data_IF_762894073723
#
_entry.id   IF_762894073723
#
_cell.length_a   1.000
_cell.length_b   1.000
_cell.length_c   1.000
_cell.angle_alpha   90.00
_cell.angle_beta   90.00
_cell.angle_gamma   90.00
#
_symmetry.space_group_name_H-M   'P 1'
#
loop_
_entity.id
_entity.type
_entity.pdbx_description
1 polymer ?
#
# COMPACT_ATOMS: atom_id res chain seq x y z
N UNK A 1 -11.88 -2.91 17.67
CA UNK A 1 -11.76 -2.06 16.76
C UNK A 1 -11.19 -2.40 15.64
N UNK A 2 -11.12 -2.21 14.49
CA UNK A 2 -10.58 -1.98 13.35
C UNK A 2 -9.20 -1.48 13.10
N UNK A 3 -8.03 -1.95 12.67
CA UNK A 3 -7.41 -1.29 12.44
C UNK A 3 -7.09 0.72 12.03
N UNK A 4 -6.19 0.86 11.95
CA UNK A 4 -6.37 2.55 11.52
C UNK A 4 -5.12 2.50 10.63
N UNK A 5 -4.19 2.14 10.74
CA UNK A 5 -2.83 2.07 10.07
C UNK A 5 -2.37 0.46 10.59
N UNK A 6 -0.80 0.55 9.68
CA UNK A 6 -0.43 -1.00 9.94
C UNK A 6 0.95 -0.94 11.05
N UNK A 7 1.05 -0.01 12.19
CA UNK A 7 1.79 -0.19 13.14
C UNK A 7 2.21 -1.32 13.43
N UNK A 8 2.85 -1.95 13.86
CA UNK A 8 2.93 -3.07 14.71
C UNK A 8 2.34 -4.80 13.86
N UNK A 9 2.18 -4.62 12.70
CA UNK A 9 1.43 -5.61 11.94
C UNK A 9 2.84 -6.47 11.54
N UNK A 10 3.17 -7.75 11.87
CA UNK A 10 4.07 -8.17 11.15
C UNK A 10 3.79 -9.24 10.30
N UNK A 11 2.34 -9.74 10.15
CA UNK A 11 1.90 -10.66 8.90
C UNK A 11 1.04 -10.09 8.54
N UNK A 12 0.84 -9.89 6.83
CA UNK A 12 -0.39 -9.04 6.82
C UNK A 12 -1.31 -10.42 6.05
N UNK A 13 -0.96 -11.37 5.67
CA UNK A 13 -1.51 -12.82 5.44
C UNK A 13 -2.45 -12.89 6.45
N UNK A 14 -2.52 -12.30 7.86
CA UNK A 14 -3.53 -12.49 8.70
C UNK A 14 -4.55 -11.24 9.04
N UNK A 15 -4.29 -10.14 8.24
CA UNK A 15 -5.11 -9.04 8.13
C UNK A 15 -6.59 -9.40 7.54
N UNK A 16 -8.02 -8.82 9.03
CA UNK A 16 -8.97 -9.00 8.10
C UNK A 16 -9.36 -7.96 7.27
N UNK A 17 -10.68 -8.45 6.69
CA UNK A 17 -11.00 -7.72 5.64
C UNK A 17 -11.35 -6.11 6.19
N UNK A 18 -12.42 -5.88 7.67
CA UNK A 18 -12.46 -4.91 8.66
C UNK A 18 -11.27 -3.65 8.54
N UNK A 19 -10.02 -4.53 8.68
CA UNK A 19 -8.67 -3.44 8.95
C UNK A 19 -8.53 -2.34 7.58
N UNK A 20 -8.46 -3.74 6.36
CA UNK A 20 -8.29 -3.09 5.07
C UNK A 20 -9.03 -2.17 5.20
N UNK A 21 -10.30 -2.25 4.64
CA UNK A 21 -11.74 -1.21 4.80
C UNK A 21 -11.19 -0.15 5.75
N UNK A 22 -10.87 0.10 7.24
CA UNK A 22 -10.67 0.83 7.60
C UNK A 22 -9.43 1.64 7.55
N UNK A 23 -8.53 0.87 7.13
CA UNK A 23 -6.78 1.42 6.83
C UNK A 23 -7.55 2.66 5.73
N UNK A 24 -7.62 2.00 4.50
CA UNK A 24 -8.09 2.82 3.31
C UNK A 24 -9.01 4.04 3.77
N UNK A 25 -10.08 3.81 4.39
CA UNK A 25 -10.67 5.09 4.74
C UNK A 25 -9.76 5.96 5.45
N UNK A 26 -9.30 5.49 6.14
CA UNK A 26 -8.52 6.53 7.11
C UNK A 26 -7.25 6.87 6.48
N UNK A 27 -6.90 6.21 5.56
CA UNK A 27 -5.54 7.23 4.68
C UNK A 27 -5.83 7.65 3.55
N UNK A 28 -7.01 7.56 2.72
CA UNK A 28 -7.63 8.03 2.27
C UNK A 28 -8.20 9.08 2.37
N UNK A 29 -8.94 9.40 3.33
CA UNK A 29 -9.39 11.03 3.73
C UNK A 29 -8.08 11.46 4.00
N UNK A 30 -7.13 11.06 5.05
CA UNK A 30 -6.01 11.86 5.47
C UNK A 30 -5.36 12.51 4.21
N UNK A 31 -5.12 11.84 3.26
CA UNK A 31 -4.37 12.18 2.10
C UNK A 31 -5.19 13.61 1.24
N UNK A 32 -6.46 13.62 0.97
CA UNK A 32 -7.36 14.46 0.46
C UNK A 32 -7.53 15.56 1.85
N UNK A 33 -7.30 15.54 2.90
CA UNK A 33 -6.99 16.72 3.85
C UNK A 33 -5.90 17.30 3.92
N UNK A 34 -4.72 16.27 3.58
CA UNK A 34 -3.10 16.94 3.20
C UNK A 34 -3.40 17.42 1.49
N UNK A 35 -4.48 17.55 0.86
CA UNK A 35 -4.17 18.06 -0.87
C UNK A 35 -3.07 17.47 -1.42
N UNK A 36 -3.44 15.87 -1.11
CA UNK A 36 -2.44 15.30 -2.31
C UNK A 36 -3.15 14.32 -3.36
N UNK A 37 -2.67 15.19 -4.56
CA UNK A 37 -3.09 14.96 -5.58
C UNK A 37 -3.03 13.37 -6.44
N UNK A 38 -4.15 12.85 -6.88
CA UNK A 38 -4.48 12.07 -7.66
C UNK A 38 -3.09 11.37 -8.50
N UNK A 39 -2.70 12.38 -9.41
CA UNK A 39 -1.48 12.14 -9.81
C UNK A 39 -0.43 12.06 -9.07
N UNK A 40 -0.16 11.96 -7.51
CA UNK A 40 0.91 11.72 -7.17
C UNK A 40 0.59 10.27 -6.53
N UNK A 41 -0.30 9.99 -6.89
CA UNK A 41 -1.00 8.48 -6.57
C UNK A 41 -0.44 7.78 -7.31
N UNK A 42 -0.70 7.80 -8.27
CA UNK A 42 -0.76 7.39 -9.43
C UNK A 42 0.54 6.70 -10.25
N UNK A 43 1.25 7.59 -9.47
CA UNK A 43 2.52 6.33 -9.94
C UNK A 43 3.13 5.66 -8.92
N UNK A 44 2.86 5.50 -7.55
CA UNK A 44 3.24 4.31 -6.87
C UNK A 44 1.96 3.33 -7.17
N UNK A 45 0.47 3.16 -7.18
CA UNK A 45 0.12 2.68 -7.40
C UNK A 45 0.15 1.61 -8.66
N UNK A 46 0.39 2.56 -9.91
CA UNK A 46 1.02 1.53 -11.42
C UNK A 46 1.80 1.06 -11.17
N UNK A 47 2.80 0.80 -9.88
CA UNK A 47 3.63 0.50 -9.30
C UNK A 47 3.17 -0.88 -8.73
N UNK A 48 2.68 -0.69 -8.13
CA UNK A 48 1.04 -2.34 -7.26
C UNK A 48 0.79 -3.40 -8.47
N UNK A 49 0.04 -2.17 -9.50
CA UNK A 49 -0.90 -2.61 -10.08
C UNK A 49 0.24 -3.60 -11.64
N UNK A 50 1.52 -3.37 -12.01
CA UNK A 50 2.48 -4.24 -12.44
C UNK A 50 2.99 -5.73 -11.46
N UNK A 51 3.03 -5.21 -10.35
CA UNK A 51 3.30 -6.42 -9.35
C UNK A 51 2.11 -7.46 -9.57
N UNK A 52 0.66 -6.52 -9.11
CA UNK A 52 -0.10 -7.48 -8.81
C UNK A 52 -0.56 -8.52 -10.32
N UNK A 53 -0.45 -8.05 -11.86
CA UNK A 53 0.13 -8.84 -12.63
C UNK A 53 0.41 -9.65 -12.51
N UNK A 54 2.00 -9.60 -12.26
CA UNK A 54 2.66 -10.59 -12.33
C UNK A 54 2.63 -11.50 -11.32
N UNK A 55 1.61 -11.27 -9.78
CA UNK A 55 1.18 -12.42 -9.26
C UNK A 55 0.48 -13.63 -9.89
N UNK A 56 -0.69 -12.92 -10.65
CA UNK A 56 -1.17 -13.14 -11.26
C UNK A 56 -1.39 -14.30 -12.08
N UNK A 57 0.16 -13.98 -13.07
CA UNK A 57 0.92 -14.93 -13.87
C UNK A 57 1.56 -15.95 -13.26
N UNK A 58 2.45 -15.93 -12.54
CA UNK A 58 3.24 -16.20 -11.46
C UNK A 58 2.64 -17.40 -10.58
N UNK A 59 1.62 -16.87 -10.43
CA UNK A 59 0.71 -17.56 -8.74
C UNK A 59 0.96 -17.76 -7.77
N UNK A 60 2.59 -17.65 -7.55
CA UNK A 60 2.67 -17.40 -6.32
C UNK A 60 3.98 -16.08 -6.10
N UNK A 61 4.67 -15.56 -4.87
CA UNK A 61 5.68 -14.61 -4.99
C UNK A 61 6.99 -15.10 -4.92
N UNK A 62 7.16 -14.72 -6.12
CA UNK A 62 8.70 -15.18 -6.71
C UNK A 62 9.79 -14.17 -6.11
N UNK A 63 11.01 -14.57 -6.11
CA UNK A 63 11.78 -13.52 -6.16
C UNK A 63 12.07 -12.37 -6.23
N UNK A 64 11.73 -12.03 -7.96
CA UNK A 64 11.54 -11.06 -8.55
C UNK A 64 10.40 -10.20 -8.04
N UNK A 65 9.16 -10.63 -8.09
CA UNK A 65 8.32 -10.00 -7.42
C UNK A 65 8.85 -9.65 -6.05
N UNK A 66 9.02 -10.22 -5.35
CA UNK A 66 9.23 -9.61 -3.89
C UNK A 66 10.37 -8.81 -3.84
N UNK A 67 11.45 -8.68 -4.71
CA UNK A 67 12.49 -7.97 -5.16
C UNK A 67 11.77 -6.57 -5.65
N UNK A 68 11.11 -6.59 -6.85
CA UNK A 68 10.55 -5.53 -7.04
C UNK A 68 9.69 -4.87 -6.00
N UNK A 69 8.58 -5.17 -5.14
CA UNK A 69 7.92 -4.83 -3.74
C UNK A 69 8.98 -4.41 -3.08
N UNK A 70 10.09 -4.71 -2.86
CA UNK A 70 11.04 -3.77 -1.60
C UNK A 70 11.67 -2.82 -2.35
N UNK A 71 11.96 -2.95 -3.42
CA UNK A 71 12.54 -1.55 -4.39
C UNK A 71 11.31 -0.95 -5.06
N UNK A 72 9.87 -0.85 -4.25
CA UNK A 72 8.80 0.23 -4.15
C UNK A 72 9.40 1.29 -3.03
N UNK A 73 10.28 0.76 -1.99
CA UNK A 73 10.84 1.80 -0.14
C UNK A 73 11.50 2.75 -1.06
N UNK A 74 12.62 2.80 -1.96
CA UNK A 74 13.61 3.73 -2.08
C UNK A 74 12.65 4.85 -3.35
N UNK A 75 11.61 4.67 -3.89
CA UNK A 75 10.45 5.87 -5.16
C UNK A 75 9.75 6.40 -3.98
N UNK A 76 9.15 5.70 -3.21
CA UNK A 76 8.47 6.01 -2.01
C UNK A 76 8.85 7.26 -1.15
N UNK A 77 10.57 6.82 -1.10
CA UNK A 77 11.76 7.69 0.00
C UNK A 77 11.21 8.93 -0.83
N UNK A 78 12.31 8.54 -1.83
CA UNK A 78 12.48 9.99 -2.87
C UNK A 78 11.06 10.90 -3.00
N UNK A 79 9.52 10.25 -3.58
CA UNK A 79 8.47 10.66 -3.47
C UNK A 79 8.19 11.96 -2.65
N UNK A 80 8.06 11.26 -1.72
CA UNK A 80 8.41 11.60 0.02
C UNK A 80 8.97 13.12 -0.02
N UNK A 81 10.14 12.63 -0.37
CA UNK A 81 11.46 14.00 -0.40
C UNK A 81 11.49 14.70 -1.60
N UNK A 82 10.30 14.63 -2.25
CA UNK A 82 9.90 15.92 -3.34
C UNK A 82 8.84 16.46 -2.88
N UNK A 83 7.73 15.77 -1.94
CA UNK A 83 6.56 16.64 -1.57
C UNK A 83 5.92 15.89 0.17
N UNK A 84 6.57 16.37 1.42
CA UNK A 84 5.90 15.81 2.26
C UNK A 84 4.82 15.77 2.59
N UNK A 85 3.88 16.00 1.95
CA UNK A 85 2.40 15.49 2.43
C UNK A 85 1.94 14.21 2.07
N UNK A 86 2.92 13.68 1.01
CA UNK A 86 2.45 11.85 1.05
C UNK A 86 3.48 11.14 2.56
N UNK A 87 4.04 11.71 3.15
CA UNK A 87 4.41 10.96 4.03
C UNK A 87 4.12 9.76 5.02
N UNK A 88 2.80 10.23 5.28
CA UNK A 88 2.33 9.18 6.47
C UNK A 88 1.62 7.73 4.86
N UNK A 89 1.70 8.06 3.91
CA UNK A 89 1.54 7.01 3.24
C UNK A 89 2.68 5.96 3.06
N UNK A 90 3.67 6.84 2.98
CA UNK A 90 5.33 6.49 2.65
C UNK A 90 5.40 5.80 3.83
N UNK A 91 4.55 6.27 5.01
CA UNK A 91 4.97 5.47 7.01
C UNK A 91 4.64 3.87 6.45
N UNK A 92 3.03 3.90 6.15
CA UNK A 92 2.02 3.23 5.95
C UNK A 92 2.33 1.77 4.64
N UNK A 93 3.11 2.59 3.71
CA UNK A 93 3.63 1.68 2.44
C UNK A 93 4.76 0.82 3.52
N UNK A 94 5.49 1.37 4.05
CA UNK A 94 6.94 0.75 4.74
C UNK A 94 6.42 -0.15 5.53
N UNK A 95 5.96 0.06 6.83
CA UNK A 95 5.27 -1.01 7.30
C UNK A 95 4.44 -1.81 6.75
N UNK A 96 3.70 -1.82 5.57
CA UNK A 96 2.99 -3.19 4.36
C UNK A 96 4.12 -3.77 3.91
N UNK A 97 5.14 -3.00 3.48
CA UNK A 97 5.92 -4.11 2.38
C UNK A 97 6.44 -5.00 3.58
N UNK A 98 7.37 -4.40 4.78
CA UNK A 98 7.50 -5.18 5.80
C UNK A 98 6.62 -6.63 6.22
N UNK A 99 6.15 -5.91 6.67
CA UNK A 99 4.97 -7.26 7.28
C UNK A 99 4.46 -8.28 5.62
N UNK A 100 4.66 -7.92 4.72
CA UNK A 100 4.66 -8.96 3.26
C UNK A 100 5.75 -9.80 3.14
N UNK A 101 6.95 -8.92 3.23
CA UNK A 101 8.50 -9.65 2.50
C UNK A 101 8.74 -10.47 3.94
N UNK A 102 8.86 -10.07 5.21
CA UNK A 102 9.47 -10.60 6.27
C UNK A 102 9.21 -12.35 6.43
N UNK A 103 10.45 -12.59 6.81
CA UNK A 103 10.79 -14.30 6.86
C UNK A 103 9.19 -14.95 8.10
N UNK A 104 8.72 -14.25 8.77
CA UNK A 104 7.79 -14.70 9.68
C UNK A 104 6.52 -14.51 8.99
N UNK A 105 6.44 -14.07 7.65
CA UNK A 105 4.80 -14.14 7.45
C UNK A 105 5.27 -15.49 6.89
N UNK A 106 3.76 -16.00 7.38
CA UNK A 106 2.65 -17.52 6.96
C UNK A 106 2.69 -17.78 5.70
N UNK A 107 1.76 -16.89 4.78
CA UNK A 107 1.32 -17.21 3.50
C UNK A 107 1.84 -15.35 2.55
N UNK A 108 2.99 -15.58 1.75
CA UNK A 108 3.71 -14.50 1.07
C UNK A 108 2.53 -13.53 0.52
N UNK A 109 1.28 -14.68 -0.21
CA UNK A 109 1.12 -14.81 -1.46
C UNK A 109 -0.59 -14.06 -0.94
N UNK A 110 -0.87 -14.60 0.16
CA UNK A 110 -1.93 -13.76 0.75
C UNK A 110 -1.50 -12.28 1.35
N UNK A 111 -0.14 -12.42 1.96
CA UNK A 111 -0.04 -11.06 2.37
C UNK A 111 0.34 -10.09 1.27
N UNK A 112 0.84 -10.61 0.25
CA UNK A 112 1.07 -9.40 -0.82
C UNK A 112 -0.83 -9.23 -1.49
N UNK A 113 -1.68 -9.90 -1.34
CA UNK A 113 -2.76 -9.74 -2.00
C UNK A 113 -3.73 -8.77 -1.17
N UNK A 114 -3.32 -8.66 0.54
CA UNK A 114 -3.50 -8.19 0.97
C UNK A 114 -3.07 -6.87 1.00
N UNK A 115 -1.67 -6.44 0.63
CA UNK A 115 -1.02 -5.54 0.50
C UNK A 115 -2.12 -4.23 -0.75
N UNK A 116 -2.11 -5.08 -1.52
CA UNK A 116 -2.72 -4.89 -2.95
C UNK A 116 -4.32 -3.77 -2.60
N UNK A 117 -5.04 -5.32 -2.47
CA UNK A 117 -6.27 -4.36 -1.42
C UNK A 117 -6.26 -3.15 -0.22
N UNK A 118 -5.47 -3.02 0.45
CA UNK A 118 -5.14 -1.78 1.50
C UNK A 118 -5.13 -0.59 -0.11
N UNK A 119 -3.96 -0.90 -0.65
CA UNK A 119 -3.73 0.03 -1.84
C UNK A 119 -4.52 0.86 -2.58
N UNK A 120 -5.43 -0.34 -2.72
CA UNK A 120 -6.79 -0.02 -3.69
C UNK A 120 -8.12 0.42 -3.08
N UNK A 121 -7.86 0.04 -1.87
CA UNK A 121 -9.00 1.19 -0.58
C UNK A 121 -8.58 2.50 -0.40
N UNK A 122 -7.25 2.64 -0.55
CA UNK A 122 -6.79 3.72 -0.04
C UNK A 122 -7.13 4.44 -1.16
N UNK A 123 -7.43 4.06 -2.64
CA UNK A 123 -7.25 5.26 -4.06
C UNK A 123 -8.60 5.81 -3.92
N UNK A 124 -9.77 4.35 -3.83
CA UNK A 124 -11.28 4.58 -3.69
C UNK A 124 -11.40 5.06 -2.84
N UNK A 125 -10.70 5.31 -1.82
CA UNK A 125 -11.21 6.38 -0.56
C UNK A 125 -10.75 7.60 -0.42
N UNK A 126 -9.80 7.64 -1.38
CA UNK A 126 -9.32 9.18 -1.32
C UNK A 126 -10.30 9.29 -2.89
N UNK A 127 -10.50 8.91 -3.47
CA UNK A 127 -11.21 9.60 -4.77
C UNK A 127 -12.93 9.56 -4.08
N UNK A 128 -13.70 8.71 -3.33
CA UNK A 128 -14.78 8.97 -2.76
C UNK A 128 -14.52 10.32 -1.58
N UNK A 129 -13.30 10.56 -1.26
CA UNK A 129 -13.32 11.84 -0.79
C UNK A 129 -13.00 13.10 -1.35
N UNK A 130 -13.50 13.29 -2.28
CA UNK A 130 -12.79 14.44 -3.79
C UNK A 130 -12.24 14.47 -3.97
N UNK A 131 -10.84 13.80 -4.01
CA UNK A 131 -9.32 13.98 -4.55
C UNK A 131 -9.39 14.23 -6.01
N UNK A 132 -8.58 15.50 -5.92
CA UNK A 132 -8.32 16.07 -7.47
C UNK A 132 -7.24 15.66 -8.33
N UNK A 133 -7.50 15.82 -9.45
CA UNK A 133 -6.27 15.19 -10.56
C UNK A 133 -5.12 16.44 -10.65
N UNK A 134 -5.66 17.59 -10.31
CA UNK A 134 -4.75 18.95 -10.57
C UNK A 134 -4.40 19.68 -9.00
#
# INVERSE_FOLDING_TARGET
MPLENLNGVKDLSEIKPEDIDSIGKTMGKSLVDREVKTNQLRNFYSSIISIRTKLRKEKSVTPAIERELVLLKPKLAYATGRNKKVMELYNLMQDGIGATVSENVSDKKAALANLISITEAIVAYHKFHGGKDK
#
